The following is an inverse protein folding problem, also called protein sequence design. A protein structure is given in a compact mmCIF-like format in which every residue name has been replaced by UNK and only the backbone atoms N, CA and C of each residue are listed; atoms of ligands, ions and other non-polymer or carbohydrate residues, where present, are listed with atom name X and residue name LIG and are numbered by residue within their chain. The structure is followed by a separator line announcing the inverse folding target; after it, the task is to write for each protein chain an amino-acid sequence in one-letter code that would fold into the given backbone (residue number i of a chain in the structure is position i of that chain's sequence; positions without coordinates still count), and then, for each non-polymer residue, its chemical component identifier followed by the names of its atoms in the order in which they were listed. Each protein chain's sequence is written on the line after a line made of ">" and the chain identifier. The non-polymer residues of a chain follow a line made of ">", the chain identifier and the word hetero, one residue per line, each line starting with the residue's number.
data_IF_240053341919
#
_entry.id   IF_240053341919
#
_cell.length_a   1.000
_cell.length_b   1.000
_cell.length_c   1.000
_cell.angle_alpha   90.00
_cell.angle_beta   90.00
_cell.angle_gamma   90.00
#
_symmetry.space_group_name_H-M   'P 1'
#
loop_
_entity.id
_entity.type
_entity.pdbx_description
1 polymer ?
#
# COMPACT_ATOMS: atom_id res chain seq x y z
N UNK A 1 1.00 2.57 4.43
CA UNK A 1 -0.11 1.45 4.76
C UNK A 1 0.96 -0.13 4.43
N UNK A 2 0.71 -0.92 5.13
CA UNK A 2 1.17 -2.26 4.84
C UNK A 2 0.40 -2.85 3.93
N UNK A 3 0.54 -3.94 3.03
CA UNK A 3 -0.61 -5.22 2.67
C UNK A 3 -1.79 -4.99 3.58
N UNK A 4 -2.78 -5.14 2.94
CA UNK A 4 -4.08 -5.21 4.12
C UNK A 4 -4.22 -5.16 5.54
N UNK A 5 -3.34 -4.34 5.59
CA UNK A 5 -2.98 -3.79 7.29
C UNK A 5 -4.49 -3.09 7.59
N UNK A 6 -4.14 -1.83 6.93
CA UNK A 6 -5.59 -1.14 6.55
C UNK A 6 -6.89 -2.03 5.82
N UNK A 7 -7.34 -2.99 6.31
CA UNK A 7 -8.57 -3.41 5.77
C UNK A 7 -9.60 -2.70 5.49
N UNK A 8 -10.49 -2.76 4.99
CA UNK A 8 -12.28 -2.76 5.02
C UNK A 8 -12.62 -2.07 5.90
N UNK A 9 -12.55 -3.65 7.15
CA UNK A 9 -13.00 -3.17 8.61
C UNK A 9 -12.33 -2.15 9.53
N UNK A 10 -11.08 -1.58 9.01
CA UNK A 10 -10.18 -0.24 9.88
C UNK A 10 -11.25 0.89 9.00
N UNK A 11 -10.92 0.55 7.69
CA UNK A 11 -11.46 1.67 7.25
C UNK A 11 -13.05 1.93 7.22
N UNK A 12 -13.51 0.95 7.55
CA UNK A 12 -15.26 1.58 7.87
C UNK A 12 -15.44 2.02 9.15
N UNK A 13 -14.63 1.12 10.12
CA UNK A 13 -14.89 1.86 11.76
C UNK A 13 -14.55 3.49 11.75
N UNK A 14 -13.43 3.86 10.81
CA UNK A 14 -12.96 4.88 11.16
C UNK A 14 -14.01 5.80 10.19
N UNK A 15 -14.74 5.48 8.63
CA UNK A 15 -15.25 6.01 8.02
C UNK A 15 -16.60 6.47 8.79
N UNK A 16 -17.48 5.30 9.96
CA UNK A 16 -18.38 5.69 10.75
C UNK A 16 -18.36 6.48 11.43
N UNK A 17 -17.03 6.55 12.29
CA UNK A 17 -16.21 7.75 13.57
C UNK A 17 -16.52 8.96 12.77
N UNK A 18 -17.15 9.23 11.60
CA UNK A 18 -16.93 10.51 10.47
C UNK A 18 -15.73 11.33 10.02
N UNK A 19 -14.42 10.32 9.91
CA UNK A 19 -13.25 10.59 9.28
C UNK A 19 -13.09 9.79 8.06
N UNK A 20 -11.75 10.01 7.66
CA UNK A 20 -11.32 9.62 5.99
C UNK A 20 -10.76 8.02 6.12
N UNK A 21 -11.87 7.04 6.36
CA UNK A 21 -11.39 5.70 6.59
C UNK A 21 -10.55 5.35 5.16
N UNK A 22 -9.09 5.01 5.37
CA UNK A 22 -8.64 5.01 3.83
C UNK A 22 -7.77 3.12 3.78
N UNK A 23 -8.15 2.26 2.79
CA UNK A 23 -8.14 0.59 2.66
C UNK A 23 -6.78 1.21 1.89
N UNK A 24 -5.72 0.02 2.42
CA UNK A 24 -4.59 -0.02 1.46
C UNK A 24 -5.02 -0.89 0.40
N UNK A 25 -4.84 -0.22 -1.08
CA UNK A 25 -5.61 -0.25 -2.43
C UNK A 25 -3.81 -1.61 -3.23
N UNK A 26 -3.02 -1.65 -1.97
CA UNK A 26 -2.08 -3.10 -2.52
C UNK A 26 -1.89 -3.99 -2.35
N UNK A 27 -1.86 -4.51 -3.89
CA UNK A 27 -1.59 -6.30 -3.54
C UNK A 27 -3.30 -7.19 -3.66
N UNK A 28 -4.47 -6.05 -3.61
CA UNK A 28 -5.76 -6.53 -2.86
C UNK A 28 -5.53 -7.39 -4.41
N UNK A 29 -5.49 -7.55 -5.25
CA UNK A 29 -5.76 -9.17 -6.26
C UNK A 29 -5.40 -9.99 -5.29
N UNK A 30 -4.27 -10.09 -5.33
CA UNK A 30 -3.80 -11.47 -4.21
C UNK A 30 -4.21 -11.72 -3.11
N UNK A 31 -4.77 -11.02 -2.12
CA UNK A 31 -5.70 -10.69 -1.04
C UNK A 31 -6.96 -11.23 -1.48
N UNK A 32 -7.71 -10.88 -2.27
CA UNK A 32 -8.63 -11.18 -2.59
C UNK A 32 -8.50 -13.28 -2.98
N UNK A 33 -7.74 -13.47 -4.01
CA UNK A 33 -7.74 -14.37 -4.61
C UNK A 33 -7.54 -15.37 -3.22
N UNK A 34 -6.49 -15.54 -1.98
CA UNK A 34 -5.94 -15.69 -1.44
C UNK A 34 -7.52 -15.93 -0.28
N UNK A 35 -8.05 -15.01 -0.06
CA UNK A 35 -8.85 -15.26 0.63
C UNK A 35 -10.12 -16.03 -0.08
N UNK A 36 -10.21 -15.90 -1.02
CA UNK A 36 -11.18 -16.65 -1.49
C UNK A 36 -10.82 -18.25 -1.86
N UNK A 37 -9.63 -18.65 -1.83
CA UNK A 37 -8.88 -19.89 -1.29
C UNK A 37 -9.38 -20.40 0.09
N UNK A 38 -8.84 -19.75 1.08
CA UNK A 38 -9.59 -19.82 2.29
C UNK A 38 -11.07 -19.85 2.80
N UNK A 39 -11.97 -20.08 1.49
CA UNK A 39 -13.22 -19.98 1.72
C UNK A 39 -14.38 -18.94 1.89
N UNK A 40 -13.40 -17.59 1.70
CA UNK A 40 -14.60 -16.35 2.25
C UNK A 40 -15.37 -16.92 2.98
N UNK A 41 -15.29 -17.95 4.40
CA UNK A 41 -16.30 -18.40 5.42
C UNK A 41 -17.15 -17.30 5.61
N UNK A 42 -16.94 -15.85 5.96
CA UNK A 42 -17.80 -15.02 6.43
C UNK A 42 -18.57 -14.66 5.46
N UNK A 43 -18.47 -14.95 3.71
CA UNK A 43 -19.16 -14.71 3.16
C UNK A 43 -19.29 -13.58 2.42
N UNK A 44 -18.13 -12.48 2.89
CA UNK A 44 -18.13 -10.93 2.87
C UNK A 44 -17.41 -10.65 1.40
N UNK A 45 -17.18 -11.47 0.73
CA UNK A 45 -16.09 -11.29 -0.68
C UNK A 45 -17.37 -11.45 -1.51
N UNK A 46 -18.15 -12.94 -1.27
CA UNK A 46 -19.67 -13.22 -2.14
C UNK A 46 -20.76 -11.95 -2.04
N UNK A 47 -21.07 -11.45 -0.66
CA UNK A 47 -21.18 -10.59 -0.71
C UNK A 47 -21.81 -9.16 -1.44
N UNK A 48 -20.09 -8.70 -1.78
CA UNK A 48 -19.94 -7.53 -2.29
C UNK A 48 -20.01 -7.72 -3.72
N UNK A 49 -19.27 -8.97 -4.11
CA UNK A 49 -19.30 -9.68 -5.72
C UNK A 49 -20.94 -9.74 -6.10
N UNK A 50 -22.30 -9.79 -5.31
CA UNK A 50 -23.45 -9.52 -6.24
C UNK A 50 -24.00 -8.22 -6.08
N UNK A 51 -23.20 -7.17 -5.69
CA UNK A 51 -23.29 -5.60 -6.31
C UNK A 51 -22.31 -5.46 -7.67
N UNK A 52 -21.19 -6.08 -7.92
CA UNK A 52 -20.37 -5.99 -8.75
C UNK A 52 -21.03 -5.35 -10.49
N UNK A 53 -20.76 -4.75 -11.01
CA UNK A 53 -22.20 -4.17 -11.97
C UNK A 53 -21.78 -5.62 -12.90
N UNK A 54 -20.74 -6.08 -13.26
CA UNK A 54 -20.26 -7.20 -14.25
C UNK A 54 -20.44 -8.64 -13.39
N UNK A 55 -21.26 -9.54 -13.44
CA UNK A 55 -21.85 -10.36 -13.10
C UNK A 55 -20.85 -11.66 -13.50
N UNK A 56 -20.66 -11.68 -14.83
CA UNK A 56 -19.63 -12.73 -15.40
C UNK A 56 -18.56 -12.67 -15.00
N UNK A 57 -18.00 -11.17 -14.96
CA UNK A 57 -16.57 -11.04 -14.82
C UNK A 57 -16.19 -11.23 -13.00
N UNK A 58 -17.17 -11.21 -12.37
CA UNK A 58 -17.51 -11.67 -10.39
C UNK A 58 -17.50 -13.02 -10.80
N UNK A 59 -18.49 -13.73 -11.36
CA UNK A 59 -18.40 -15.43 -11.58
C UNK A 59 -16.81 -16.06 -11.79
N UNK A 60 -16.50 -15.52 -12.84
CA UNK A 60 -15.14 -15.62 -13.50
C UNK A 60 -14.34 -15.84 -12.44
N UNK A 61 -14.08 -15.14 -11.42
CA UNK A 61 -13.51 -14.72 -10.16
C UNK A 61 -13.83 -15.76 -9.45
N UNK A 62 -15.14 -15.98 -8.97
CA UNK A 62 -15.14 -17.16 -8.05
C UNK A 62 -15.11 -18.37 -8.84
N UNK A 63 -15.04 -18.81 -9.64
CA UNK A 63 -14.48 -20.32 -10.14
C UNK A 63 -13.35 -20.44 -10.89
N UNK A 64 -12.20 -19.56 -10.50
CA UNK A 64 -10.91 -19.30 -10.89
C UNK A 64 -10.57 -19.67 -8.84
N UNK A 65 -10.72 -19.38 -8.06
CA UNK A 65 -10.28 -19.13 -6.76
C UNK A 65 -11.01 -19.49 -5.27
N UNK A 66 -12.54 -19.54 -5.10
CA UNK A 66 -12.87 -19.61 -4.61
C UNK A 66 -12.99 -21.50 -4.30
N UNK A 67 -12.66 -21.75 -2.49
CA UNK A 67 -12.58 -22.81 -2.56
C UNK A 67 -13.42 -23.35 -1.30
N UNK A 68 -14.90 -23.05 -1.54
CA UNK A 68 -15.88 -23.25 -0.42
C UNK A 68 -14.94 -23.81 0.48
N UNK A 69 -14.92 -24.93 0.98
CA UNK A 69 -14.35 -25.38 2.34
C UNK A 69 -12.98 -25.11 2.52
N UNK A 70 -12.75 -23.93 1.85
CA UNK A 70 -10.74 -23.72 1.93
C UNK A 70 -10.12 -24.40 1.32
N UNK A 71 -8.97 -24.13 1.37
CA UNK A 71 -7.70 -24.68 0.82
C UNK A 71 -7.73 -25.73 2.09
N UNK A 72 -6.65 -27.21 1.96
CA UNK A 72 -6.05 -27.86 3.11
C UNK A 72 -5.07 -27.44 3.83
N UNK A 73 -4.60 -27.43 4.63
CA UNK A 73 -4.02 -27.24 5.96
C UNK A 73 -2.92 -27.02 5.60
N UNK A 74 -1.93 -27.27 4.45
CA UNK A 74 -0.77 -27.91 3.72
C UNK A 74 -0.51 -27.20 2.36
N UNK A 75 -1.78 -27.08 1.97
CA UNK A 75 -1.87 -26.68 0.52
C UNK A 75 -1.56 -25.33 0.37
N UNK A 76 -0.03 -24.84 -0.91
CA UNK A 76 0.12 -23.70 -1.09
C UNK A 76 -0.85 -22.73 -1.62
N UNK A 77 -0.88 -21.82 -1.42
CA UNK A 77 -2.14 -20.87 -2.36
C UNK A 77 -1.61 -20.78 -3.64
N UNK A 78 -3.01 -21.12 -4.75
CA UNK A 78 -2.78 -21.08 -6.07
C UNK A 78 -2.01 -19.63 -6.65
N UNK A 79 -1.16 -19.12 -7.42
CA UNK A 79 -1.06 -18.02 -8.25
C UNK A 79 -1.66 -17.52 -8.70
N UNK A 80 -2.11 -16.27 -8.81
CA UNK A 80 -2.85 -15.04 -9.48
C UNK A 80 -1.48 -14.84 -10.59
N UNK A 81 -1.99 -13.95 -11.82
CA UNK A 81 -1.22 -13.70 -12.73
C UNK A 81 -0.25 -12.39 -12.06
N UNK A 82 1.12 -12.76 -12.48
CA UNK A 82 1.71 -11.38 -12.30
C UNK A 82 2.05 -10.16 -12.86
N UNK A 83 1.96 -9.00 -12.29
CA UNK A 83 1.60 -7.90 -13.42
C UNK A 83 2.61 -7.38 -14.52
N UNK A 84 2.18 -7.49 -15.50
CA UNK A 84 3.04 -6.98 -16.77
C UNK A 84 2.60 -5.39 -17.17
N UNK A 85 3.22 -4.89 -18.09
CA UNK A 85 3.00 -3.81 -19.02
C UNK A 85 1.70 -4.29 -19.68
N UNK A 86 1.67 -5.55 -20.36
CA UNK A 86 0.41 -5.84 -20.84
C UNK A 86 -0.26 -6.52 -20.92
N UNK A 87 -1.06 -6.16 -19.15
CA UNK A 87 -1.92 -7.52 -18.59
C UNK A 87 -2.60 -8.68 -19.16
N UNK A 88 -3.11 -9.82 -18.93
CA UNK A 88 -4.04 -9.93 -19.66
C UNK A 88 -5.69 -9.77 -19.59
N UNK A 89 -6.35 -9.88 -20.09
CA UNK A 89 -7.98 -9.53 -20.22
C UNK A 89 -8.17 -10.15 -18.12
N UNK A 90 -7.70 -11.15 -17.83
CA UNK A 90 -8.14 -11.92 -16.49
C UNK A 90 -7.47 -11.29 -15.41
N UNK A 91 -6.57 -10.65 -15.87
CA UNK A 91 -5.21 -9.85 -14.76
C UNK A 91 -6.02 -8.74 -14.30
N UNK A 92 -6.24 -8.03 -15.40
CA UNK A 92 -7.12 -6.79 -15.40
C UNK A 92 -8.65 -7.10 -14.24
N UNK A 93 -9.21 -7.86 -15.11
CA UNK A 93 -10.24 -8.49 -13.97
C UNK A 93 -9.86 -8.73 -12.67
N UNK A 94 -9.38 -9.46 -12.49
CA UNK A 94 -8.98 -9.49 -10.85
C UNK A 94 -8.66 -8.51 -10.29
N UNK A 95 -7.73 -7.46 -10.83
CA UNK A 95 -7.34 -6.32 -10.25
C UNK A 95 -8.76 -5.52 -9.85
N UNK A 96 -9.44 -5.23 -10.96
CA UNK A 96 -10.98 -4.34 -10.91
C UNK A 96 -11.80 -4.69 -9.70
N UNK A 97 -12.04 -6.04 -9.63
CA UNK A 97 -12.71 -7.03 -8.80
C UNK A 97 -12.68 -6.76 -7.33
N UNK A 98 -11.18 -7.13 -7.39
CA UNK A 98 -10.56 -6.87 -5.67
C UNK A 98 -10.83 -5.53 -4.97
N UNK A 99 -9.92 -4.70 -5.90
CA UNK A 99 -10.40 -2.97 -5.57
C UNK A 99 -11.75 -2.74 -5.25
N UNK A 100 -12.47 -3.14 -6.08
CA UNK A 100 -14.36 -3.30 -5.85
C UNK A 100 -14.74 -3.65 -4.32
N UNK A 101 -14.23 -4.92 -4.37
CA UNK A 101 -14.87 -5.47 -3.42
C UNK A 101 -14.21 -4.95 -1.67
N UNK A 102 -13.38 -4.61 -1.81
CA UNK A 102 -12.72 -3.84 -0.68
C UNK A 102 -13.16 -2.58 -0.21
N UNK A 103 -13.17 -1.53 -1.46
CA UNK A 103 -13.79 -0.53 -1.45
C UNK A 103 -15.25 -0.46 -0.61
N UNK A 104 -16.01 -1.32 -1.48
CA UNK A 104 -17.58 -1.55 -1.56
C UNK A 104 -17.92 -2.52 0.02
N UNK A 105 -17.10 -3.34 0.42
CA UNK A 105 -17.43 -3.68 1.96
C UNK A 105 -16.78 -2.85 3.27
N UNK A 106 -15.80 -1.28 2.58
CA UNK A 106 -15.31 -0.52 3.85
C UNK A 106 -17.06 0.71 3.74
N UNK A 107 -17.34 0.71 2.61
CA UNK A 107 -18.36 1.13 2.23
C UNK A 107 -20.23 1.02 2.86
N UNK A 108 -20.02 -0.40 2.69
CA UNK A 108 -21.44 -1.17 2.90
C UNK A 108 -22.09 -0.18 3.99
N UNK A 109 -23.54 0.11 4.04
CA UNK A 109 -24.36 0.52 5.66
C UNK A 109 -24.16 1.47 5.66
N UNK A 110 -23.55 2.84 4.98
CA UNK A 110 -22.57 3.93 5.83
C UNK A 110 -22.48 5.11 4.98
N UNK A 111 -23.01 6.64 4.97
CA UNK A 111 -22.59 7.46 4.53
C UNK A 111 -21.37 8.35 4.08
N UNK A 112 -20.25 7.49 5.54
CA UNK A 112 -19.21 8.16 5.82
C UNK A 112 -18.22 7.98 4.42
N UNK A 113 -17.12 8.80 4.50
CA UNK A 113 -16.00 9.12 3.54
C UNK A 113 -15.05 7.79 3.53
N UNK A 114 -14.64 7.23 2.78
CA UNK A 114 -13.83 6.10 2.11
C UNK A 114 -13.01 6.92 1.26
N UNK A 115 -11.60 6.06 1.65
CA UNK A 115 -10.52 6.28 0.36
C UNK A 115 -9.88 5.09 0.31
N UNK A 116 -9.01 5.06 -0.57
CA UNK A 116 -7.84 4.05 -0.90
C UNK A 116 -6.63 4.37 -1.15
N UNK A 117 -5.75 4.09 -0.51
CA UNK A 117 -4.26 4.20 -0.79
C UNK A 117 -3.35 3.55 -1.69
N UNK A 118 -2.53 4.21 -2.58
CA UNK A 118 -1.82 3.24 -3.83
C UNK A 118 -0.03 3.60 -3.75
N UNK A 119 0.58 2.57 -4.18
CA UNK A 119 2.21 3.08 -4.09
C UNK A 119 2.27 3.59 -5.85
N UNK A 120 2.82 4.64 -6.15
CA UNK A 120 3.17 4.76 -7.57
C UNK A 120 3.93 3.99 -7.99
N UNK A 121 5.11 3.46 -7.54
CA UNK A 121 5.85 2.24 -8.05
C UNK A 121 5.29 1.23 -8.87
N UNK A 122 3.94 1.02 -8.57
CA UNK A 122 3.28 0.20 -8.46
C UNK A 122 2.10 0.18 -9.86
N UNK A 123 3.22 0.99 -11.02
CA UNK A 123 2.61 1.71 -12.13
C UNK A 123 1.66 0.64 -12.62
N UNK A 124 1.98 -0.79 -12.98
CA UNK A 124 0.80 -1.67 -14.24
C UNK A 124 0.04 -1.72 -13.30
N UNK A 125 -0.23 -1.85 -12.26
CA UNK A 125 -1.93 -2.28 -11.56
C UNK A 125 -2.79 -0.77 -11.51
N UNK A 126 -2.17 0.15 -11.35
CA UNK A 126 -2.61 1.63 -11.58
C UNK A 126 -4.03 1.92 -11.88
N UNK A 127 -4.08 1.80 -13.17
CA UNK A 127 -5.24 1.91 -14.09
C UNK A 127 -6.50 1.08 -13.77
N UNK A 128 -6.46 -0.50 -13.76
CA UNK A 128 -7.28 -1.06 -13.26
C UNK A 128 -7.77 -1.44 -11.81
N UNK A 129 -7.05 -1.26 -11.13
CA UNK A 129 -7.21 -0.82 -9.49
C UNK A 129 -7.89 0.49 -9.08
N UNK A 130 -7.36 1.84 -9.62
CA UNK A 130 -8.00 2.59 -9.47
C UNK A 130 -9.76 2.64 -9.93
N UNK A 131 -9.83 2.32 -11.20
CA UNK A 131 -11.03 1.74 -11.50
C UNK A 131 -11.65 0.58 -11.55
N UNK A 132 -11.51 0.01 -10.81
CA UNK A 132 -12.44 -1.22 -9.95
C UNK A 132 -12.89 -0.33 -8.26
N UNK A 133 -11.81 0.40 -7.60
CA UNK A 133 -12.22 1.40 -6.31
C UNK A 133 -13.45 2.63 -6.83
N UNK A 134 -13.33 3.23 -8.11
CA UNK A 134 -14.41 4.04 -8.86
C UNK A 134 -15.51 3.72 -9.00
N UNK A 135 -15.38 2.02 -9.20
CA UNK A 135 -16.89 1.44 -9.61
C UNK A 135 -17.24 0.86 -8.25
N UNK A 136 -16.46 0.72 -7.01
CA UNK A 136 -17.09 0.88 -5.81
C UNK A 136 -18.02 2.31 -4.87
N UNK A 137 -17.24 3.71 -5.60
CA UNK A 137 -17.75 5.02 -5.35
C UNK A 137 -16.66 5.30 -4.34
N UNK A 138 -15.89 5.00 -4.31
CA UNK A 138 -14.33 6.02 -3.80
C UNK A 138 -14.54 7.19 -3.35
N UNK A 139 -14.80 7.81 -2.44
CA UNK A 139 -14.54 9.30 -2.09
C UNK A 139 -12.94 10.11 -2.79
N UNK A 140 -12.06 9.09 -2.31
CA UNK A 140 -10.73 9.49 -1.83
C UNK A 140 -9.71 8.50 -2.70
N UNK A 141 -8.59 9.01 -3.22
CA UNK A 141 -7.77 8.15 -3.93
C UNK A 141 -6.09 8.85 -3.14
N UNK A 142 -5.31 7.95 -2.50
CA UNK A 142 -3.96 8.70 -1.70
C UNK A 142 -3.12 7.97 -2.86
N UNK A 143 -2.00 8.56 -3.35
CA UNK A 143 -0.66 7.75 -3.55
C UNK A 143 0.51 8.52 -3.89
N UNK A 144 0.90 7.72 -3.04
CA UNK A 144 2.96 7.91 -2.67
C UNK A 144 3.98 6.98 -2.62
N UNK A 145 4.95 7.21 -2.51
CA UNK A 145 6.18 6.67 -2.95
C UNK A 145 6.74 6.41 -4.29
N UNK A 146 6.59 8.02 -5.01
CA UNK A 146 6.97 8.52 -5.99
C UNK A 146 6.15 9.73 -6.49
N UNK A 147 6.43 10.15 -7.85
CA UNK A 147 5.77 11.17 -8.41
C UNK A 147 4.35 11.05 -9.08
N UNK A 148 3.70 10.84 -8.57
CA UNK A 148 2.20 10.61 -8.95
C UNK A 148 1.17 11.81 -9.78
N UNK A 149 2.57 12.52 -10.71
CA UNK A 149 1.60 13.58 -11.77
C UNK A 149 0.99 13.10 -12.96
N UNK A 150 0.55 11.87 -12.99
CA UNK A 150 -0.28 11.48 -14.16
C UNK A 150 -1.91 10.84 -13.47
N UNK A 151 -1.46 10.45 -12.35
CA UNK A 151 -3.18 10.42 -11.76
C UNK A 151 -4.35 11.43 -12.12
N UNK A 152 -3.69 12.46 -12.06
CA UNK A 152 -5.38 13.49 -11.90
C UNK A 152 -6.02 12.97 -13.51
N UNK A 153 -4.75 13.22 -14.23
CA UNK A 153 -5.63 13.05 -15.62
C UNK A 153 -6.29 11.49 -15.94
N UNK A 154 -5.33 10.61 -15.14
CA UNK A 154 -5.88 9.05 -15.65
C UNK A 154 -7.50 8.79 -14.33
N UNK A 155 -7.37 9.50 -13.51
CA UNK A 155 -8.46 9.62 -12.95
C UNK A 155 -9.87 10.35 -13.71
N UNK A 156 -9.30 11.60 -14.02
CA UNK A 156 -10.13 12.27 -15.17
C UNK A 156 -10.99 11.38 -16.32
N UNK A 157 -9.96 10.63 -16.87
CA UNK A 157 -10.36 9.67 -18.15
C UNK A 157 -11.19 8.67 -17.60
N UNK A 158 -10.77 7.73 -16.17
CA UNK A 158 -11.85 6.57 -16.11
C UNK A 158 -12.99 7.15 -15.45
N UNK A 159 -13.08 8.22 -15.02
CA UNK A 159 -14.71 8.55 -14.75
C UNK A 159 -15.52 8.55 -15.47
N UNK A 160 -14.87 9.01 -16.85
CA UNK A 160 -15.95 9.00 -18.07
C UNK A 160 -15.72 7.42 -19.15
N UNK A 161 -14.83 6.65 -18.40
CA UNK A 161 -14.46 5.63 -19.12
C UNK A 161 -14.20 5.63 -20.36
N UNK A 162 -13.02 6.71 -20.92
CA UNK A 162 -12.24 6.86 -21.67
C UNK A 162 -10.54 6.00 -21.95
N UNK A 163 -10.61 5.48 -22.59
CA UNK A 163 -9.13 4.52 -22.67
C UNK A 163 -8.37 5.33 -22.12
N UNK A 164 -7.73 4.30 -21.22
CA UNK A 164 -6.28 4.87 -20.26
C UNK A 164 -5.21 4.48 -21.20
N UNK A 165 -3.85 5.40 -20.82
CA UNK A 165 -2.60 5.53 -21.75
C UNK A 165 -1.62 6.04 -20.64
N UNK A 166 -0.84 4.81 -19.63
CA UNK A 166 -0.52 5.33 -18.65
C UNK A 166 0.59 5.12 -18.91
N UNK A 167 2.18 6.28 -19.02
CA UNK A 167 3.29 5.65 -19.11
C UNK A 167 4.12 4.92 -18.05
N UNK A 168 4.90 4.14 -18.41
CA UNK A 168 5.70 3.24 -17.66
C UNK A 168 6.92 3.09 -17.52
N UNK A 169 7.32 3.67 -15.97
CA UNK A 169 9.23 3.67 -16.08
C UNK A 169 9.65 2.34 -16.12
N UNK A 170 10.50 2.32 -17.55
CA UNK A 170 11.30 0.71 -18.04
C UNK A 170 12.64 1.08 -17.98
N UNK A 171 13.64 0.07 -17.07
CA UNK A 171 14.79 0.31 -16.80
C UNK A 171 15.08 0.19 -17.92
N UNK A 172 16.73 0.93 -18.78
CA UNK A 172 17.15 0.90 -19.42
C UNK A 172 16.20 0.82 -21.07
N UNK A 173 15.57 1.32 -21.22
CA UNK A 173 14.14 1.76 -22.30
C UNK A 173 14.74 2.91 -23.15
N UNK A 174 14.64 2.07 -24.89
CA UNK A 174 15.25 3.02 -25.44
C UNK A 174 13.97 3.78 -26.75
N UNK A 175 12.61 3.27 -25.92
CA UNK A 175 11.50 4.16 -26.25
C UNK A 175 10.64 4.13 -25.12
N UNK A 176 9.33 4.99 -25.45
CA UNK A 176 8.52 5.31 -24.45
C UNK A 176 7.74 3.72 -24.43
N UNK A 177 6.98 3.16 -23.28
CA UNK A 177 6.24 2.22 -22.95
C UNK A 177 5.40 2.63 -22.01
N UNK A 178 3.64 1.85 -22.40
CA UNK A 178 2.37 2.34 -21.97
C UNK A 178 1.76 1.33 -21.50
N UNK A 179 1.13 1.36 -20.27
CA UNK A 179 0.29 0.43 -19.98
C UNK A 179 -1.12 0.99 -20.72
N UNK A 180 -1.71 -0.20 -21.23
CA UNK A 180 -3.12 0.53 -21.81
C UNK A 180 -4.25 -0.31 -21.22
N UNK A 181 -4.96 0.76 -20.97
CA UNK A 181 -6.49 0.02 -20.07
C UNK A 181 -7.39 0.99 -20.89
N UNK A 182 -8.58 0.00 -21.67
CA UNK A 182 -10.17 0.20 -21.71
C UNK A 182 -11.10 0.07 -20.55
N UNK A 183 -11.61 0.60 -20.04
CA UNK A 183 -12.84 0.55 -19.21
C UNK A 183 -13.84 -0.52 -20.02
N UNK A 184 -14.51 0.39 -21.18
CA UNK A 184 -15.71 -0.31 -21.99
C UNK A 184 -15.01 -1.86 -22.69
N UNK A 185 -13.60 -2.16 -23.14
CA UNK A 185 -13.59 -3.16 -23.59
C UNK A 185 -13.29 -4.37 -22.38
N UNK A 186 -13.13 -4.18 -20.83
CA UNK A 186 -12.83 -5.11 -20.03
C UNK A 186 -14.30 -4.91 -19.24
N UNK A 187 -15.43 -3.82 -19.58
CA UNK A 187 -16.42 -4.40 -18.66
C UNK A 187 -17.60 -4.73 -19.99
N UNK A 188 -17.38 -4.68 -20.68
CA UNK A 188 -18.57 -5.51 -22.20
C UNK A 188 -19.53 -4.78 -22.14
N UNK A 189 -19.97 -3.11 -21.63
CA UNK A 189 -20.58 -2.86 -21.80
C UNK A 189 -20.48 -1.20 -21.46
N UNK A 190 -21.24 -0.20 -21.59
CA UNK A 190 -21.62 1.29 -21.36
C UNK A 190 -21.79 1.63 -20.06
N UNK A 191 -21.17 1.79 -19.28
CA UNK A 191 -21.86 2.26 -17.74
C UNK A 191 -21.71 3.78 -18.03
N UNK A 192 -22.64 4.22 -17.10
CA UNK A 192 -23.18 5.87 -16.18
C UNK A 192 -21.32 6.09 -16.04
N UNK A 193 -21.29 7.48 -16.41
CA UNK A 193 -20.18 8.46 -15.85
C UNK A 193 -19.64 8.16 -13.97
N UNK A 194 -18.64 7.51 -14.05
CA UNK A 194 -18.35 7.64 -12.70
C UNK A 194 -18.06 8.89 -11.57
N UNK A 195 -18.32 8.72 -10.06
CA UNK A 195 -17.54 10.00 -9.67
C UNK A 195 -16.02 10.01 -9.53
N UNK A 196 -15.49 11.20 -10.29
CA UNK A 196 -14.15 11.27 -10.35
C UNK A 196 -13.67 11.28 -8.23
N UNK A 197 -12.76 10.43 -7.86
CA UNK A 197 -12.84 10.19 -6.54
C UNK A 197 -11.70 11.81 -6.17
N UNK A 198 -11.62 12.43 -5.10
CA UNK A 198 -10.49 13.27 -4.77
C UNK A 198 -9.15 12.99 -4.83
N UNK A 199 -8.06 13.60 -5.18
CA UNK A 199 -6.93 12.95 -5.38
C UNK A 199 -5.72 13.42 -4.69
N UNK A 200 -5.38 13.06 -3.44
CA UNK A 200 -4.29 13.50 -2.47
C UNK A 200 -3.11 12.82 -2.80
N UNK A 201 -1.87 13.56 -3.24
CA UNK A 201 -0.64 13.08 -3.68
C UNK A 201 0.10 13.39 -2.39
N UNK A 202 0.86 11.84 -1.91
CA UNK A 202 1.66 11.85 -0.47
C UNK A 202 2.87 12.23 -1.15
N UNK A 203 3.99 13.61 -0.51
CA UNK A 203 4.93 14.41 -0.90
C UNK A 203 5.47 14.11 0.76
N UNK A 204 7.22 14.47 -0.05
CA UNK A 204 8.06 15.01 1.12
C UNK A 204 8.57 16.11 1.05
N UNK A 205 7.93 17.16 -0.04
CA UNK A 205 8.73 18.03 -0.41
C UNK A 205 8.05 19.53 -1.01
N UNK A 206 8.16 20.20 -0.66
CA UNK A 206 7.14 21.46 -0.83
C UNK A 206 8.09 21.91 -2.42
N UNK A 207 8.96 21.26 -2.75
CA UNK A 207 9.35 21.56 -3.99
C UNK A 207 8.60 20.62 -5.28
N UNK A 208 8.12 19.43 -4.59
CA UNK A 208 7.62 18.71 -4.95
C UNK A 208 5.65 19.47 -5.41
N UNK A 209 5.14 19.70 -4.19
CA UNK A 209 3.72 20.33 -4.19
C UNK A 209 4.21 21.44 -5.37
N UNK A 210 5.21 22.08 -4.87
CA UNK A 210 5.28 23.42 -6.36
C UNK A 210 5.27 23.13 -8.16
N UNK A 211 5.66 21.62 -8.00
CA UNK A 211 5.70 20.85 -9.36
C UNK A 211 3.92 20.15 -9.73
N UNK A 212 3.59 19.53 -8.57
CA UNK A 212 2.57 18.86 -9.26
C UNK A 212 1.60 20.04 -9.53
N UNK A 213 1.65 21.39 -8.71
CA UNK A 213 0.81 22.27 -8.56
C UNK A 213 1.01 23.19 -10.12
N UNK A 214 1.49 23.05 -11.04
CA UNK A 214 2.07 24.10 -11.96
C UNK A 214 1.35 23.47 -13.17
N UNK A 215 0.67 22.64 -13.23
CA UNK A 215 -0.24 22.12 -14.71
C UNK A 215 -1.68 21.26 -14.25
N UNK A 216 -2.83 21.63 -14.66
CA UNK A 216 -4.35 21.05 -14.17
C UNK A 216 -4.14 20.63 -14.41
N UNK A 217 -3.35 18.99 -15.26
CA UNK A 217 -3.08 17.75 -15.71
C UNK A 217 -2.59 17.21 -14.52
N UNK A 218 -1.70 17.41 -14.20
CA UNK A 218 -0.79 17.06 -12.69
C UNK A 218 -1.21 17.41 -11.68
N UNK A 219 -2.00 18.12 -11.13
CA UNK A 219 -2.31 18.98 -10.32
C UNK A 219 -3.42 18.32 -9.26
N UNK A 220 -3.06 18.34 -8.11
CA UNK A 220 -3.86 17.54 -7.46
C UNK A 220 -4.70 18.24 -6.69
N UNK A 221 -5.86 17.46 -5.78
CA UNK A 221 -6.74 17.90 -5.10
C UNK A 221 -6.25 18.17 -4.32
N UNK A 222 -5.20 17.90 -3.19
CA UNK A 222 -5.17 18.48 -1.55
C UNK A 222 -3.33 17.51 -1.77
N UNK A 223 -2.48 17.75 -0.63
CA UNK A 223 -1.35 17.18 -0.18
C UNK A 223 -1.25 16.25 1.04
N UNK A 224 -0.91 15.04 1.35
CA UNK A 224 -0.26 14.60 2.61
C UNK A 224 0.81 14.54 2.49
N UNK A 225 1.47 15.38 4.17
CA UNK A 225 2.96 15.66 3.87
C UNK A 225 3.60 15.24 4.87
N UNK A 226 4.05 13.58 4.27
CA UNK A 226 4.73 13.02 4.89
C UNK A 226 6.46 13.02 5.57
N UNK A 227 6.22 13.08 7.03
CA UNK A 227 8.00 13.06 7.48
C UNK A 227 8.35 11.58 7.45
N UNK A 228 9.53 11.88 7.56
CA UNK A 228 10.59 10.52 7.65
C UNK A 228 10.12 9.64 8.65
N UNK A 229 9.55 10.29 9.78
CA UNK A 229 9.01 9.20 11.26
C UNK A 229 7.79 8.25 10.24
N UNK A 230 7.21 8.67 9.33
CA UNK A 230 6.16 7.68 9.06
C UNK A 230 6.72 6.41 8.89
N UNK A 231 5.56 5.20 8.70
CA UNK A 231 6.14 4.06 8.94
C UNK A 231 6.28 3.59 7.03
N UNK A 232 6.91 2.64 6.77
CA UNK A 232 6.76 1.92 5.38
C UNK A 232 7.59 2.36 4.66
N UNK A 233 7.58 2.72 3.50
CA UNK A 233 8.32 3.73 2.05
C UNK A 233 8.33 4.99 3.16
N UNK A 234 9.55 5.37 3.10
CA UNK A 234 9.82 6.85 3.15
C UNK A 234 10.64 7.55 1.64
N UNK A 235 10.88 8.79 1.50
CA UNK A 235 11.64 9.66 0.43
C UNK A 235 12.98 9.28 1.39
N UNK A 236 14.21 9.33 0.19
CA UNK A 236 15.46 9.03 0.67
C UNK A 236 16.26 10.68 1.14
N UNK A 237 16.88 10.49 1.88
CA UNK A 237 17.11 11.89 2.49
C UNK A 237 18.25 12.70 1.69
N UNK A 238 18.44 13.79 1.90
CA UNK A 238 18.64 14.85 0.81
C UNK A 238 20.05 14.99 0.95
N UNK A 239 20.65 14.54 2.20
CA UNK A 239 22.35 14.28 2.27
C UNK A 239 22.47 12.96 2.62
N UNK A 240 22.83 12.14 1.38
CA UNK A 240 23.22 10.62 1.60
C UNK A 240 24.68 10.76 2.33
N UNK A 241 25.12 11.48 2.73
CA UNK A 241 26.77 11.63 3.62
C UNK A 241 26.65 10.90 4.95
N UNK A 242 25.07 11.00 5.61
CA UNK A 242 25.14 10.23 6.56
C UNK A 242 24.33 8.86 6.76
N UNK A 243 24.88 8.32 5.65
CA UNK A 243 24.26 6.77 5.79
C UNK A 243 25.28 5.98 6.86
N UNK A 244 24.84 5.43 8.32
CA UNK A 244 25.61 5.17 9.20
C UNK A 244 26.11 3.50 8.45
N UNK A 245 27.02 2.49 9.15
CA UNK A 245 27.30 1.21 8.95
C UNK A 245 26.18 0.34 8.98
N UNK A 246 25.29 1.11 9.09
CA UNK A 246 24.11 -0.81 8.97
C UNK A 246 22.63 0.03 8.31
N UNK A 247 23.20 0.06 6.62
CA UNK A 247 22.48 0.31 5.69
C UNK A 247 20.98 1.76 6.24
N UNK A 248 21.23 2.12 7.89
CA UNK A 248 20.30 3.09 8.03
C UNK A 248 20.43 4.15 7.60
N UNK A 249 19.28 5.40 7.35
CA UNK A 249 19.22 5.99 6.84
C UNK A 249 18.71 7.27 8.06
N UNK A 250 19.89 7.89 8.07
CA UNK A 250 19.69 9.66 8.89
C UNK A 250 19.20 10.53 8.09
N UNK A 251 17.81 10.89 9.03
CA UNK A 251 17.38 12.20 8.06
C UNK A 251 17.95 13.69 8.95
N UNK A 252 18.04 15.03 8.86
CA UNK A 252 18.60 15.81 9.13
C UNK A 252 17.20 17.29 8.67
N UNK A 253 17.85 18.54 8.77
CA UNK A 253 17.05 19.50 8.80
C UNK A 253 16.63 20.14 7.18
N UNK A 254 17.56 19.47 6.15
CA UNK A 254 16.75 19.77 4.85
C UNK A 254 16.08 18.95 4.16
N UNK A 255 15.39 17.88 5.55
CA UNK A 255 14.44 16.89 5.11
C UNK A 255 12.97 17.47 5.53
N UNK A 256 13.15 18.28 6.44
CA UNK A 256 11.77 18.94 6.89
C UNK A 256 11.19 19.87 5.77
N UNK A 257 9.69 19.89 5.84
CA UNK A 257 8.77 20.46 4.61
C UNK A 257 8.46 21.58 5.47
N UNK A 258 9.06 22.40 4.36
CA UNK A 258 8.67 23.98 4.59
C UNK A 258 6.76 24.49 4.07
N UNK A 259 6.52 24.55 5.53
CA UNK A 259 4.92 24.35 5.46
C UNK A 259 4.44 25.76 4.58
N UNK A 260 5.14 26.95 4.66
CA UNK A 260 4.78 28.31 4.09
C UNK A 260 4.67 27.95 2.47
N UNK A 261 5.57 27.35 2.19
CA UNK A 261 5.45 27.11 0.53
C UNK A 261 4.84 25.92 -0.53
N UNK A 262 4.55 25.14 1.27
CA UNK A 262 3.10 24.13 0.34
C UNK A 262 1.91 24.97 0.43
N UNK A 263 1.48 26.04 1.47
CA UNK A 263 0.18 26.69 1.72
C UNK A 263 0.26 27.52 0.45
N UNK A 264 1.79 27.92 -0.22
CA UNK A 264 1.88 28.81 -1.23
C UNK A 264 0.97 28.54 -2.61
N UNK A 265 0.87 26.82 -2.65
CA UNK A 265 -0.12 26.32 -3.81
C UNK A 265 -1.64 26.36 -3.55
N UNK A 266 -1.95 27.33 -2.60
CA UNK A 266 -3.60 27.22 -2.19
C UNK A 266 -4.39 25.63 -2.15
N UNK A 267 -3.70 24.74 -1.63
CA UNK A 267 -4.52 23.66 -1.72
C UNK A 267 -4.41 22.99 -0.76
N UNK A 268 -5.52 22.25 0.20
CA UNK A 268 -5.18 21.79 1.24
C UNK A 268 -4.38 20.59 1.65
N UNK A 269 -3.67 20.82 3.10
CA UNK A 269 -2.68 19.58 3.06
C UNK A 269 -2.75 18.97 4.33
N UNK A 270 -2.74 17.81 4.95
CA UNK A 270 -2.32 16.96 5.77
C UNK A 270 -1.49 16.88 6.28
N UNK A 271 -0.81 16.29 7.24
CA UNK A 271 0.50 16.29 7.96
C UNK A 271 0.49 14.86 8.55
N UNK A 272 1.40 14.12 7.62
CA UNK A 272 1.76 12.81 8.70
C UNK A 272 2.85 12.08 8.55
N UNK A 273 3.29 11.36 10.07
CA UNK A 273 4.24 10.72 10.17
C UNK A 273 4.52 11.68 11.80
N UNK A 274 4.86 10.99 12.64
CA UNK A 274 5.18 11.65 13.97
C UNK A 274 3.69 12.25 14.63
N UNK A 275 2.28 12.09 14.01
CA UNK A 275 0.99 13.07 14.46
C UNK A 275 0.16 11.66 15.62
N UNK A 276 0.63 11.43 16.31
CA UNK A 276 -0.13 10.21 17.33
C UNK A 276 -0.48 10.79 18.08
N UNK A 277 -0.65 11.81 18.51
CA UNK A 277 -1.10 12.67 20.16
C UNK A 277 -2.22 13.94 19.35
N UNK A 278 -2.78 14.42 20.55
CA UNK A 278 -3.85 15.38 21.05
C UNK A 278 -3.02 16.89 20.42
N UNK A 279 -2.08 16.86 21.21
CA UNK A 279 -1.15 18.23 21.18
C UNK A 279 -0.42 18.30 19.70
N UNK A 280 -0.42 16.66 18.94
CA UNK A 280 0.38 16.59 17.75
C UNK A 280 -0.30 17.53 16.39
N UNK A 281 -2.14 16.77 16.92
CA UNK A 281 -3.20 17.24 16.45
C UNK A 281 -3.55 18.54 16.26
N UNK A 282 -3.36 19.02 17.43
CA UNK A 282 -3.37 20.85 17.50
C UNK A 282 -2.40 21.56 17.04
N UNK A 283 -1.03 20.86 16.84
CA UNK A 283 -0.13 21.59 16.47
C UNK A 283 -0.69 21.87 15.09
N UNK A 284 -0.99 20.34 14.11
CA UNK A 284 -1.14 20.28 12.82
C UNK A 284 -2.09 21.62 12.65
N UNK A 285 -2.88 21.37 12.97
CA UNK A 285 -4.22 22.18 12.55
C UNK A 285 -3.62 23.75 12.92
N UNK A 286 -2.66 24.57 13.87
CA UNK A 286 -2.00 25.69 14.39
C UNK A 286 -1.51 25.56 13.00
N UNK A 287 -0.94 25.32 12.73
CA UNK A 287 -0.07 25.41 11.10
C UNK A 287 -0.29 25.56 9.96
N UNK A 288 -2.51 25.36 9.83
CA UNK A 288 -2.76 25.30 8.58
C UNK A 288 -3.27 24.51 7.71
N UNK A 289 -2.84 23.15 8.48
CA UNK A 289 -2.89 21.86 8.22
C UNK A 289 -4.46 21.50 8.40
N UNK A 290 -5.30 20.64 7.07
CA UNK A 290 -6.70 20.38 7.56
C UNK A 290 -6.74 19.61 8.58
N UNK A 291 -5.73 18.64 8.75
CA UNK A 291 -5.66 17.42 9.60
C UNK A 291 -4.68 16.51 9.67
N UNK A 292 -4.47 15.85 9.96
CA UNK A 292 -3.23 14.59 10.01
C UNK A 292 -3.61 13.12 9.79
N UNK A 293 -2.82 12.93 8.97
CA UNK A 293 -2.62 10.88 8.71
C UNK A 293 -2.30 10.34 9.73
N UNK A 294 -3.05 9.29 10.43
CA UNK A 294 -2.02 8.12 11.31
C UNK A 294 -2.19 7.08 10.94
N UNK A 295 -1.23 6.29 10.80
CA UNK A 295 -0.67 4.82 10.66
C UNK A 295 -0.50 4.03 11.85
N UNK A 296 0.27 4.16 12.63
CA UNK A 296 0.78 3.28 13.32
C UNK A 296 -0.47 2.78 14.62
N UNK A 297 -1.12 3.83 14.74
CA UNK A 297 -2.47 3.52 16.38
C UNK A 297 -3.83 2.87 15.62
N UNK A 298 -3.42 3.07 14.27
CA UNK A 298 -4.71 2.45 13.94
C UNK A 298 -4.07 0.80 12.94
N UNK A 299 -3.13 0.86 12.64
CA UNK A 299 -2.23 -0.15 12.31
C UNK A 299 -2.72 -1.45 13.47
N UNK A 300 -2.67 -0.79 14.52
CA UNK A 300 -2.78 -1.71 16.17
C UNK A 300 -3.92 -2.21 16.90
N UNK A 301 -5.17 -1.10 15.90
CA UNK A 301 -6.14 -1.13 16.21
C UNK A 301 -6.91 -2.63 16.23
N UNK A 302 -7.88 -3.17 16.94
CA UNK A 302 -8.17 -4.47 16.88
C UNK A 302 -8.75 -4.78 15.42
N UNK A 303 -9.67 -3.81 14.99
CA UNK A 303 -10.35 -3.50 13.12
C UNK A 303 -8.83 -3.92 12.52
N UNK A 304 -7.83 -3.79 12.39
CA UNK A 304 -6.51 -3.66 11.89
C UNK A 304 -6.69 -5.26 10.95
N UNK A 305 -5.61 -5.20 9.99
CA UNK A 305 -5.97 -6.39 9.05
C UNK A 305 -4.90 -7.75 9.73
N UNK A 306 -3.59 -6.89 10.52
CA UNK A 306 -2.92 -8.26 11.36
C UNK A 306 -3.53 -8.66 12.02
N UNK A 307 -2.36 -9.98 12.50
CA UNK A 307 -3.69 -11.14 13.12
C UNK A 307 -3.46 -11.11 14.33
N UNK A 308 -3.47 -11.25 15.59
CA UNK A 308 -4.35 -11.09 16.72
C UNK A 308 -3.23 -11.36 17.40
N UNK A 309 -1.97 -12.44 17.07
CA UNK A 309 -0.61 -12.99 17.22
C UNK A 309 0.20 -11.69 17.27
N UNK A 310 0.52 -11.48 15.70
CA UNK A 310 1.66 -10.65 15.31
C UNK A 310 1.03 -9.35 15.67
N UNK A 311 0.01 -8.80 16.31
CA UNK A 311 -0.63 -7.73 16.78
C UNK A 311 -0.17 -7.06 18.06
N UNK A 312 -0.25 -8.29 19.21
CA UNK A 312 0.09 -8.68 20.67
C UNK A 312 1.59 -8.89 20.74
N UNK A 313 2.23 -8.99 19.84
CA UNK A 313 3.61 -9.48 19.27
C UNK A 313 4.11 -7.84 19.56
N UNK A 314 3.59 -6.87 18.27
CA UNK A 314 4.44 -5.59 18.22
C UNK A 314 4.12 -4.96 19.27
N UNK A 315 2.75 -5.16 20.12
CA UNK A 315 2.30 -4.02 21.01
C UNK A 315 3.16 -4.16 22.27
N UNK A 316 3.28 -5.51 22.70
CA UNK A 316 4.48 -6.21 23.67
C UNK A 316 6.06 -5.48 23.38
N UNK A 317 6.59 -6.03 22.20
CA UNK A 317 7.83 -5.14 21.75
C UNK A 317 8.17 -3.80 21.69
N UNK A 318 6.89 -2.83 21.33
CA UNK A 318 6.95 -1.50 21.10
C UNK A 318 6.88 -0.62 23.04
N UNK A 319 6.33 -1.75 23.69
CA UNK A 319 6.20 -1.55 25.25
C UNK A 319 7.22 -1.68 25.89
N UNK A 320 8.36 -2.72 25.73
CA UNK A 320 9.25 -3.02 26.10
C UNK A 320 10.10 -1.60 26.21
N UNK A 321 10.06 -0.80 25.90
CA UNK A 321 10.92 0.02 25.56
C UNK A 321 12.76 -0.03 24.87
N UNK A 322 12.59 -1.37 24.56
CA UNK A 322 13.87 -1.48 23.57
C UNK A 322 13.42 -2.09 22.03
N UNK A 323 12.38 -1.56 21.87
CA UNK A 323 12.44 -1.35 20.10
C UNK A 323 12.93 -0.59 19.45
N UNK A 324 13.61 -1.48 18.44
CA UNK A 324 14.21 -0.76 17.34
C UNK A 324 13.66 -1.01 16.07
N UNK A 325 13.39 0.81 16.05
CA UNK A 325 12.77 0.95 14.38
C UNK A 325 13.59 1.59 13.62
N UNK A 326 14.07 1.09 12.33
CA UNK A 326 15.20 1.65 11.51
C UNK A 326 14.80 2.32 10.44
N UNK A 327 14.93 3.41 9.84
CA UNK A 327 14.74 3.50 8.06
C UNK A 327 16.16 3.01 7.28
N UNK A 328 15.72 1.47 6.64
CA UNK A 328 16.68 0.89 6.31
C UNK A 328 16.59 0.78 4.80
N UNK A 329 17.57 1.38 4.36
CA UNK A 329 17.53 2.02 2.79
C UNK A 329 17.54 0.71 1.53
N UNK A 330 18.01 -0.39 2.21
CA UNK A 330 18.16 -1.43 1.61
C UNK A 330 17.17 -2.90 1.85
N UNK A 331 16.20 -2.25 2.44
CA UNK A 331 14.98 -3.55 3.12
C UNK A 331 13.89 -3.71 1.58
N UNK A 332 13.81 -2.25 0.67
CA UNK A 332 12.49 -2.28 -0.05
C UNK A 332 13.57 -2.51 -1.48
N UNK A 333 12.82 -3.89 -2.44
CA UNK A 333 13.35 -3.62 -3.69
C UNK A 333 13.24 -3.07 -4.87
N UNK A 334 12.53 -1.55 -4.48
CA UNK A 334 12.39 -0.93 -4.76
C UNK A 334 13.35 0.20 -4.79
N UNK A 335 14.43 0.15 -3.88
CA UNK A 335 15.56 1.05 -3.77
C UNK A 335 14.87 2.23 -2.77
N UNK A 336 13.93 2.22 -2.66
CA UNK A 336 13.31 3.52 -1.58
C UNK A 336 13.55 2.84 0.14
N UNK A 337 14.04 3.52 1.03
CA UNK A 337 14.08 3.23 2.23
C UNK A 337 12.78 2.92 2.74
N UNK A 338 12.86 2.19 4.29
CA UNK A 338 11.75 1.25 4.19
C UNK A 338 11.64 1.03 5.49
N UNK A 339 11.26 1.97 6.31
CA UNK A 339 10.52 1.89 7.99
C UNK A 339 10.73 0.26 8.63
N UNK A 340 11.15 -0.36 9.04
CA UNK A 340 11.39 -1.57 9.82
C UNK A 340 11.49 -1.72 11.52
N UNK A 341 10.37 -2.15 12.17
CA UNK A 341 10.76 -2.73 13.70
C UNK A 341 10.86 -3.51 13.38
N UNK A 342 12.48 -3.86 14.30
CA UNK A 342 12.62 -5.34 14.26
C UNK A 342 12.39 -6.27 15.22
N UNK A 343 11.81 -7.31 15.14
CA UNK A 343 11.41 -8.19 15.97
C UNK A 343 11.67 -9.86 15.49
N UNK A 344 11.85 -10.57 17.03
CA UNK A 344 11.59 -11.81 16.64
C UNK A 344 11.41 -12.17 15.42
N UNK A 345 11.86 -13.50 15.17
CA UNK A 345 11.19 -14.61 14.31
C UNK A 345 10.78 -13.41 12.88
N UNK A 346 10.60 -12.55 12.48
CA UNK A 346 10.29 -11.78 11.23
C UNK A 346 11.51 -11.73 10.46
N UNK A 347 11.46 -11.24 9.08
CA UNK A 347 12.50 -11.12 7.78
C UNK A 347 13.53 -10.18 8.63
N UNK A 348 13.06 -9.45 9.63
CA UNK A 348 14.27 -8.21 10.05
C UNK A 348 14.87 -8.81 11.02
N UNK A 349 14.77 -10.22 11.30
CA UNK A 349 16.24 -10.79 12.49
C UNK A 349 16.88 -11.48 11.21
N UNK A 350 18.42 -11.76 11.78
CA UNK A 350 19.37 -12.06 10.80
C UNK A 350 19.59 -13.33 10.15
N UNK A 351 18.87 -14.07 11.34
CA UNK A 351 19.06 -16.07 10.89
C UNK A 351 17.81 -16.18 10.10
N UNK A 352 16.99 -15.77 10.43
CA UNK A 352 15.85 -15.71 9.55
C UNK A 352 15.72 -14.87 8.13
N UNK A 353 16.16 -14.06 7.92
CA UNK A 353 16.68 -13.64 6.89
C UNK A 353 17.41 -14.72 6.02
N UNK A 354 19.02 -14.96 6.61
CA UNK A 354 19.84 -15.89 6.10
C UNK A 354 19.36 -16.97 5.34
N UNK A 355 18.34 -17.40 6.03
CA UNK A 355 17.74 -18.78 5.53
C UNK A 355 16.51 -19.12 5.33
N UNK A 356 16.00 -17.76 5.07
CA UNK A 356 14.96 -17.63 3.61
C UNK A 356 15.26 -17.89 2.59
N UNK A 357 14.47 -18.69 1.63
CA UNK A 357 14.76 -18.95 0.32
C UNK A 357 14.01 -18.14 -0.28
N UNK A 358 14.51 -17.39 -1.51
CA UNK A 358 14.03 -16.45 -1.80
C UNK A 358 13.37 -16.48 -3.00
N UNK A 359 12.24 -16.32 -2.54
CA UNK A 359 11.25 -17.04 -3.74
C UNK A 359 10.28 -15.75 -4.46
N UNK A 360 10.09 -15.58 -6.08
CA UNK A 360 9.16 -14.38 -5.84
C UNK A 360 7.62 -14.93 -6.33
N UNK A 361 6.80 -15.14 -5.36
CA UNK A 361 5.61 -15.34 -5.90
C UNK A 361 4.98 -14.29 -6.67
N UNK A 362 4.86 -13.83 -5.86
CA UNK A 362 3.52 -12.49 -5.92
C UNK A 362 4.27 -11.32 -7.39
N UNK A 363 5.50 -11.03 -7.03
CA UNK A 363 5.91 -10.35 -8.25
C UNK A 363 5.40 -8.98 -8.54
N UNK A 364 5.08 -8.66 -7.03
CA UNK A 364 4.38 -6.77 -7.35
C UNK A 364 5.46 -5.75 -7.46
N UNK A 365 6.86 -5.97 -6.82
CA UNK A 365 7.70 -4.98 -6.70
C UNK A 365 8.33 -5.26 -7.96
N UNK A 366 7.90 -5.96 -9.06
CA UNK A 366 9.55 -6.17 -9.98
C UNK A 366 9.59 -5.05 -10.90
N UNK A 367 10.28 -5.00 -11.24
CA UNK A 367 10.90 -3.31 -12.25
C UNK A 367 10.97 -3.46 -13.85
N UNK A 368 9.92 -3.26 -14.57
CA UNK A 368 10.31 -3.58 -16.10
C UNK A 368 11.68 -3.13 -16.39
N UNK A 369 12.10 -3.83 -17.31
CA UNK A 369 13.60 -3.38 -17.94
C UNK A 369 13.46 -4.24 -19.61
N UNK A 370 14.21 -3.58 -20.08
CA UNK A 370 14.44 -3.53 -21.72
C UNK A 370 15.85 -4.48 -21.93
N UNK A 371 15.60 -6.19 -21.74
CA UNK A 371 16.60 -6.81 -22.18
C UNK A 371 17.42 -6.57 -23.28
N UNK A 372 16.22 -6.41 -24.48
CA UNK A 372 16.64 -5.94 -26.03
C UNK A 372 15.72 -5.08 -26.58
N UNK A 373 16.08 -4.32 -27.86
CA UNK A 373 15.23 -3.30 -28.24
C UNK A 373 13.87 -3.78 -28.88
N UNK A 374 12.76 -3.25 -27.91
CA UNK A 374 11.67 -3.79 -27.80
C UNK A 374 11.20 -4.85 -27.40
N UNK A 375 12.02 -5.99 -26.42
CA UNK A 375 11.95 -7.23 -25.53
C UNK A 375 11.71 -6.52 -24.00
N UNK A 376 10.56 -6.83 -23.27
CA UNK A 376 10.34 -6.68 -22.22
C UNK A 376 10.80 -7.61 -21.21
N UNK A 377 11.60 -7.47 -20.09
CA UNK A 377 11.62 -8.63 -18.87
C UNK A 377 11.15 -7.82 -17.86
N UNK A 378 11.21 -8.57 -16.65
CA UNK A 378 10.59 -7.67 -15.29
C UNK A 378 11.66 -8.31 -14.41
N UNK A 379 12.66 -7.79 -13.39
CA UNK A 379 13.52 -8.36 -12.40
C UNK A 379 12.89 -7.92 -10.97
N UNK A 380 13.45 -8.49 -9.85
CA UNK A 380 13.16 -8.10 -8.77
C UNK A 380 14.58 -8.19 -7.70
N UNK A 381 14.96 -7.05 -7.52
CA UNK A 381 16.32 -7.11 -6.50
C UNK A 381 16.10 -7.99 -4.97
N UNK A 382 15.02 -8.17 -5.05
CA UNK A 382 14.26 -9.86 -3.83
C UNK A 382 14.10 -10.91 -4.20
N UNK A 383 14.37 -11.36 -5.59
CA UNK A 383 13.79 -12.18 -6.00
C UNK A 383 15.60 -13.13 -5.63
N UNK A 384 15.46 -14.47 -6.13
CA UNK A 384 17.26 -15.38 -6.45
C UNK A 384 18.19 -14.54 -6.65
N UNK A 385 19.08 -14.24 -6.12
CA UNK A 385 20.20 -13.37 -6.36
C UNK A 385 20.93 -13.52 -7.92
N UNK A 386 21.04 -14.97 -8.16
CA UNK A 386 21.44 -15.59 -9.56
C UNK A 386 20.49 -15.41 -10.53
N UNK A 387 19.31 -15.42 -10.42
CA UNK A 387 18.31 -15.27 -11.34
C UNK A 387 18.39 -13.64 -11.65
N UNK A 388 18.70 -12.76 -10.41
CA UNK A 388 18.56 -11.16 -10.72
C UNK A 388 19.74 -10.66 -11.70
N UNK A 389 20.93 -11.69 -11.41
CA UNK A 389 21.98 -11.56 -11.92
C UNK A 389 22.09 -11.63 -13.61
N UNK A 390 21.28 -12.91 -14.20
CA UNK A 390 20.91 -13.36 -15.17
C UNK A 390 19.98 -11.98 -15.91
N UNK A 391 19.07 -11.85 -15.11
CA UNK A 391 18.44 -10.81 -15.83
C UNK A 391 19.29 -8.97 -15.88
N UNK A 392 20.26 -9.20 -15.44
CA UNK A 392 20.99 -7.72 -15.86
C UNK A 392 20.95 -7.12 -14.77
N UNK A 393 20.49 -7.43 -13.75
CA UNK A 393 20.93 -7.13 -12.16
C UNK A 393 22.37 -6.71 -11.54
N UNK A 394 22.16 -5.87 -10.54
CA UNK A 394 23.65 -5.92 -10.04
C UNK A 394 23.66 -6.23 -8.91
N UNK A 395 24.81 -7.24 -8.12
CA UNK A 395 24.38 -7.80 -7.46
C UNK A 395 24.22 -7.15 -5.86
N UNK A 396 25.32 -6.12 -6.21
CA UNK A 396 24.98 -5.14 -4.57
C UNK A 396 23.82 -4.72 -4.14
N UNK A 397 22.92 -4.50 -5.59
CA UNK A 397 21.42 -3.74 -5.14
C UNK A 397 20.72 -5.37 -4.34
N UNK A 398 21.15 -6.62 -4.98
CA UNK A 398 20.27 -7.41 -4.39
C UNK A 398 20.42 -7.69 -2.73
N UNK A 399 21.51 -7.57 -2.66
CA UNK A 399 22.08 -7.28 -1.15
C UNK A 399 21.25 -7.09 0.10
N UNK A 400 20.97 -7.68 1.27
CA UNK A 400 19.86 -6.96 2.71
C UNK A 400 17.91 -6.94 1.92
N UNK A 401 17.98 -7.16 0.52
CA UNK A 401 16.78 -7.17 -0.09
C UNK A 401 16.04 -8.08 1.09
N UNK A 402 14.49 -7.48 1.30
CA UNK A 402 13.74 -8.23 1.96
C UNK A 402 12.51 -8.36 0.75
N UNK A 403 11.96 -9.37 0.99
CA UNK A 403 10.24 -9.71 0.29
C UNK A 403 9.15 -9.14 1.04
N UNK A 404 9.44 -8.04 0.62
CA UNK A 404 7.91 -6.92 0.90
C UNK A 404 6.71 -7.84 0.75
N UNK A 405 6.59 -7.96 -0.43
CA UNK A 405 5.38 -8.89 -0.88
C UNK A 405 4.64 -10.05 -0.30
N UNK A 406 5.68 -11.21 -0.56
CA UNK A 406 5.71 -11.89 0.53
C UNK A 406 5.27 -11.59 2.02
N UNK A 407 6.29 -11.13 2.67
CA UNK A 407 6.05 -10.64 3.76
C UNK A 407 5.30 -10.02 4.58
N UNK A 408 4.71 -8.97 3.53
CA UNK A 408 3.11 -8.14 3.73
C UNK A 408 1.88 -9.28 4.11
N UNK A 409 2.03 -9.86 3.09
CA UNK A 409 1.01 -11.16 3.37
C UNK A 409 0.78 -11.87 4.33
N UNK A 410 2.43 -12.32 5.15
CA UNK A 410 2.25 -12.86 5.77
C UNK A 410 1.59 -12.49 7.61
N UNK A 411 1.76 -10.96 7.43
CA UNK A 411 1.68 -10.02 8.66
C UNK A 411 -0.41 -10.37 8.46
N UNK A 412 -1.16 -10.23 7.65
CA UNK A 412 -2.03 -10.55 8.05
C UNK A 412 -2.75 -12.36 7.58
N UNK A 413 -2.04 -12.69 8.19
CA UNK A 413 -2.11 -14.36 7.78
C UNK A 413 -2.73 -15.27 6.86
N UNK A 414 -2.21 -14.56 5.67
CA UNK A 414 -2.65 -15.15 4.49
C UNK A 414 -1.08 -15.10 3.63
N UNK A 415 0.09 -15.64 4.31
CA UNK A 415 1.85 -15.62 3.86
C UNK A 415 1.17 -16.94 3.28
N UNK A 416 2.41 -17.56 2.20
CA UNK A 416 2.62 -18.85 1.45
C UNK A 416 2.84 -19.45 2.47
N UNK A 417 2.05 -20.49 2.42
CA UNK A 417 2.95 -22.09 3.25
C UNK A 417 3.26 -22.81 2.00
N UNK A 418 4.60 -24.06 1.81
CA UNK A 418 4.63 -24.89 1.23
C UNK A 418 4.88 -26.29 1.64
N UNK A 419 4.63 -26.97 0.95
CA UNK A 419 4.46 -28.03 0.71
C UNK A 419 6.09 -28.98 2.51
N UNK A 420 6.69 -27.99 2.15
CA UNK A 420 8.09 -28.72 2.97
C UNK A 420 7.51 -28.05 4.79
N UNK A 421 6.99 -27.56 4.72
CA UNK A 421 6.35 -26.92 6.20
C UNK A 421 6.88 -25.72 5.67
N UNK A 422 7.47 -25.09 5.09
CA UNK A 422 7.95 -23.29 5.10
C UNK A 422 6.67 -22.77 4.84
N UNK A 423 7.28 -21.80 5.79
CA UNK A 423 6.07 -20.73 6.17
C UNK A 423 6.87 -18.89 5.65
N UNK A 424 6.17 -18.43 5.00
CA UNK A 424 7.14 -16.87 5.06
C UNK A 424 6.68 -16.17 6.12
N UNK A 425 7.82 -15.93 6.44
CA UNK A 425 8.19 -15.03 8.14
C UNK A 425 7.73 -13.48 7.26
N UNK A 426 7.48 -12.81 8.66
CA UNK A 426 6.38 -11.52 8.66
C UNK A 426 7.91 -10.54 8.34
N UNK A 427 7.31 -9.17 8.52
CA UNK A 427 7.92 -7.99 8.18
C UNK A 427 7.14 -6.77 8.71
N UNK A 428 7.72 -6.29 9.87
CA UNK A 428 6.37 -5.44 10.57
C UNK A 428 7.20 -3.96 9.91
N UNK A 429 6.18 -3.09 9.88
CA UNK A 429 6.48 -1.84 9.76
C UNK A 429 6.07 -0.63 10.45
N UNK A 430 6.16 0.21 11.26
CA UNK A 430 5.71 1.49 11.96
C UNK A 430 6.29 2.49 11.83
N UNK A 431 5.60 3.58 12.48
CA UNK A 431 6.09 4.70 12.58
C UNK A 431 7.52 4.98 13.78
N UNK A 432 8.39 5.70 13.73
CA UNK A 432 9.41 6.22 14.46
C UNK A 432 8.86 7.10 16.33
N UNK A 433 7.89 7.60 15.81
CA UNK A 433 7.31 8.26 17.21
C UNK A 433 6.07 7.52 17.76
N UNK A 434 6.28 7.06 18.85
CA UNK A 434 5.79 6.17 19.98
C UNK A 434 5.10 6.75 21.02
N UNK A 435 4.59 7.99 21.24
CA UNK A 435 4.13 8.77 21.96
C UNK A 435 3.02 8.18 22.22
N UNK A 436 1.84 8.10 21.21
CA UNK A 436 0.90 7.53 20.87
C UNK A 436 0.63 6.74 21.35
N UNK A 437 1.30 5.60 21.22
CA UNK A 437 1.24 4.18 20.95
C UNK A 437 1.44 3.61 23.05
N UNK A 438 2.34 4.40 23.41
CA UNK A 438 2.39 4.30 24.90
C UNK A 438 0.92 4.66 25.61
N UNK A 439 0.54 6.36 25.22
CA UNK A 439 -0.35 6.79 26.12
C UNK A 439 -1.30 5.96 25.61
N UNK A 440 -1.58 5.72 24.45
CA UNK A 440 -3.28 4.72 24.53
C UNK A 440 -3.06 3.14 24.86
N UNK A 441 -2.02 2.44 25.10
CA UNK A 441 -1.54 1.17 25.57
C UNK A 441 -1.96 1.21 27.09
N UNK A 442 -1.81 2.60 27.88
CA UNK A 442 -1.75 2.69 29.31
C UNK A 442 -3.03 2.97 29.16
N UNK A 443 -3.97 3.39 28.84
CA UNK A 443 -5.36 3.78 29.05
C UNK A 443 -6.15 2.47 28.77
N UNK A 444 -5.58 1.34 27.48
CA UNK A 444 -6.39 0.27 26.76
C UNK A 444 -5.52 -0.77 27.09
N UNK A 445 -4.79 -1.20 28.12
CA UNK A 445 -3.94 -2.61 28.31
C UNK A 445 -4.60 -3.21 27.75
N UNK A 446 -5.53 -4.24 27.34
CA UNK A 446 -6.04 -5.12 26.43
C UNK A 446 -5.86 -5.32 24.87
N UNK A 447 -5.94 -3.47 24.74
CA UNK A 447 -5.89 -3.08 23.28
C UNK A 447 -7.22 -2.27 23.04
N UNK A 448 -7.03 -1.91 21.93
CA UNK A 448 -7.80 -0.74 21.49
C UNK A 448 -8.47 -0.90 20.09
N UNK A 449 -9.68 -0.22 20.07
CA UNK A 449 -10.41 0.43 18.56
C UNK A 449 -10.06 1.16 17.67
N UNK A 450 -10.14 0.83 16.63
CA UNK A 450 -10.06 2.77 15.75
C UNK A 450 -11.06 3.42 16.62
N UNK A 451 -12.35 3.27 17.07
CA UNK A 451 -13.20 4.82 17.97
C UNK A 451 -11.97 5.24 18.96
N UNK A 452 -11.45 4.46 19.67
CA UNK A 452 -10.42 4.70 20.90
C UNK A 452 -9.47 5.43 20.76
N UNK A 453 -8.71 5.33 19.60
CA UNK A 453 -7.90 5.94 18.48
C UNK A 453 -8.62 7.57 18.64
N UNK A 454 -9.61 7.21 17.69
CA UNK A 454 -10.49 8.58 17.32
C UNK A 454 -10.42 9.37 18.59
N UNK A 455 -11.34 9.22 19.39
CA UNK A 455 -11.57 9.83 21.24
C UNK A 455 -9.98 10.42 21.66
N UNK A 456 -8.98 9.48 21.43
CA UNK A 456 -7.71 9.84 22.11
C UNK A 456 -7.54 10.93 21.84
N UNK A 457 -7.51 11.04 19.77
CA UNK A 457 -6.85 12.05 19.35
C UNK A 457 -7.45 13.18 19.49
N UNK A 458 -9.14 13.57 19.47
CA UNK A 458 -9.67 14.21 19.67
C UNK A 458 -9.53 14.95 20.86
N UNK A 459 -9.86 13.81 22.20
CA UNK A 459 -9.06 14.97 23.72
C UNK A 459 -10.11 14.36 23.99
#
# INVERSE_FOLDING_TARGET
>A
MGVGVSSWQLARAVSQAGHLGVVSGTALDNVLARRLQDGDQDGNIRRALRHFPNQEMAQRTLDRFLKVEGRGQEEPYSAAAKLTIRPTVATQELSIVANFVEVWLAKEGHGGVVGINYLEKIQMATPSAAYGAMLAGVDYILMGAGIPALIPKLLNDLSIHKLCNLKIDVSGATKEYHSIFDPKLIMGKLLPPLKRPIFLAIISSHILASYLNRDDLTKPDGFILESSTAGGHNAPPRDLKNAGESNELIYGPRDEIDLEKVAKTGLPYWLAGGRSTPKQLQDAISKGAVGIQVGTLFSLAQESGYTNVIRNEIISELKSGNASIKTDGAASPTGFPFKVLELEGSISDADIYADRSRLCDLGYLRTPYERAPGVLGYRCAGEPVDVYIKKGGNKDEADYRKCLCNSLMANIGIGQERGDGYVEPTLITVGSDLVGVNEISSRHPHGWSAVDVIQYLEG
#
